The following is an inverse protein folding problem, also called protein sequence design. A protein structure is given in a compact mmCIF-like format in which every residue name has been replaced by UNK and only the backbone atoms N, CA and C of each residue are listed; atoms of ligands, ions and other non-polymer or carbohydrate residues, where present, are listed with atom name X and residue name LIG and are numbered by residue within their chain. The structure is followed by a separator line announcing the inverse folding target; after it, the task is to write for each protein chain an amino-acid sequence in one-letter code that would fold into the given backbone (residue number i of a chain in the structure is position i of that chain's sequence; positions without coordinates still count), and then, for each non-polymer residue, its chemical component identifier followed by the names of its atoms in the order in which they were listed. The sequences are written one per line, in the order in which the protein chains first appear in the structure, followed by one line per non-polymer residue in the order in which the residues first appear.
data_IF_956278716999
#
_entry.id   IF_956278716999
#
_cell.length_a   1.000
_cell.length_b   1.000
_cell.length_c   1.000
_cell.angle_alpha   90.00
_cell.angle_beta   90.00
_cell.angle_gamma   90.00
#
_symmetry.space_group_name_H-M   'P 1'
#
loop_
_entity.id
_entity.type
_entity.pdbx_description
1 polymer ?
#
# COMPACT_ATOMS: atom_id res chain seq x y z
N UNK A 1 7.68 12.41 -18.50
CA UNK A 1 7.13 11.34 -19.11
C UNK A 1 7.17 9.80 -18.88
N UNK A 2 6.18 9.57 -18.11
CA UNK A 2 5.87 8.33 -17.87
C UNK A 2 5.22 7.28 -18.72
N UNK A 3 6.56 6.61 -19.16
CA UNK A 3 5.91 5.72 -20.28
C UNK A 3 5.02 4.12 -19.69
N UNK A 4 4.00 3.95 -20.76
CA UNK A 4 3.20 3.02 -20.63
C UNK A 4 3.76 1.68 -19.89
N UNK A 5 3.45 1.44 -19.20
CA UNK A 5 3.45 -0.19 -18.69
C UNK A 5 4.67 -0.31 -17.54
N UNK A 6 4.77 0.47 -16.60
CA UNK A 6 5.56 1.11 -15.40
C UNK A 6 5.09 0.44 -14.34
N UNK A 7 5.42 -1.00 -14.24
CA UNK A 7 5.29 -1.28 -12.74
C UNK A 7 6.15 -1.05 -12.02
N UNK A 8 5.37 -0.19 -10.76
CA UNK A 8 6.37 -0.18 -9.58
C UNK A 8 5.68 -0.36 -8.54
N UNK A 9 7.13 -1.41 -7.76
CA UNK A 9 6.68 -1.96 -6.51
C UNK A 9 6.91 -1.05 -5.86
N UNK A 10 6.40 -0.69 -4.70
CA UNK A 10 6.21 0.43 -3.58
C UNK A 10 6.32 -0.58 -2.21
N UNK A 11 7.06 -0.44 -1.36
CA UNK A 11 6.39 -0.83 -0.08
C UNK A 11 6.40 0.14 1.25
N UNK A 12 5.40 0.04 1.70
CA UNK A 12 5.44 1.26 3.27
C UNK A 12 5.84 0.45 4.54
N UNK A 13 6.74 0.54 4.80
CA UNK A 13 6.60 0.28 6.48
C UNK A 13 6.41 1.36 7.60
N UNK A 14 5.70 0.26 8.18
CA UNK A 14 5.14 1.30 9.77
C UNK A 14 4.99 0.85 10.86
N UNK A 15 5.00 1.26 11.72
CA UNK A 15 4.61 0.93 13.12
C UNK A 15 3.62 0.59 14.13
N UNK A 16 3.36 -0.38 14.81
CA UNK A 16 1.90 0.03 15.36
C UNK A 16 2.26 0.74 16.92
N UNK A 17 1.97 2.02 17.21
CA UNK A 17 2.67 3.50 18.04
C UNK A 17 1.50 3.22 19.07
N UNK A 18 0.89 1.87 19.08
CA UNK A 18 -0.64 2.44 20.22
C UNK A 18 -0.59 1.44 21.15
N UNK A 19 -1.39 1.08 22.20
CA UNK A 19 -1.05 0.43 23.38
C UNK A 19 -1.60 -0.77 23.31
N UNK A 20 -2.40 -1.50 22.34
CA UNK A 20 -3.09 -2.85 22.10
C UNK A 20 -2.64 -3.42 20.42
N UNK A 21 -2.76 -4.73 20.28
CA UNK A 21 -2.37 -5.32 18.64
C UNK A 21 -3.16 -4.39 17.94
N UNK A 22 -2.44 -4.02 16.80
CA UNK A 22 -3.03 -3.18 15.54
C UNK A 22 -2.88 -4.91 14.40
N UNK A 23 -4.41 -4.99 14.01
CA UNK A 23 -4.90 -5.54 13.16
C UNK A 23 -5.30 -4.88 11.57
N UNK A 24 -4.98 -5.55 10.65
CA UNK A 24 -5.07 -4.57 8.77
C UNK A 24 -6.42 -5.40 8.78
N UNK A 25 -7.78 -5.52 8.63
CA UNK A 25 -8.77 -5.57 8.30
C UNK A 25 -9.06 -6.20 7.10
N UNK A 26 -8.24 -4.80 6.24
CA UNK A 26 -8.62 -4.81 4.53
C UNK A 26 -7.42 -3.76 4.22
N UNK A 27 -7.48 -3.79 3.12
CA UNK A 27 -6.43 -3.28 2.61
C UNK A 27 -7.04 -2.67 1.00
N UNK A 28 -7.36 -1.34 0.80
CA UNK A 28 -8.64 -1.04 -0.29
C UNK A 28 -7.24 -0.04 -0.74
N UNK A 29 -7.42 0.74 -2.38
CA UNK A 29 -7.07 1.16 -3.25
C UNK A 29 -7.75 2.12 -3.74
N UNK A 30 -8.08 3.76 -3.59
CA UNK A 30 -8.95 4.78 -4.40
C UNK A 30 -8.66 4.31 -5.64
N UNK A 31 -7.60 3.87 -6.71
CA UNK A 31 -7.93 3.63 -8.29
C UNK A 31 -7.14 2.38 -8.22
N UNK A 32 -7.92 1.67 -9.13
CA UNK A 32 -7.05 -0.18 -9.36
C UNK A 32 -5.84 0.34 -9.81
N UNK A 33 -5.22 1.37 -10.26
CA UNK A 33 -3.96 1.25 -10.52
C UNK A 33 -3.07 1.07 -9.89
N UNK A 34 -3.27 0.76 -8.25
CA UNK A 34 -2.88 0.71 -7.37
C UNK A 34 -3.51 -0.83 -6.88
N UNK A 35 -2.52 -2.22 -6.80
CA UNK A 35 -2.76 -3.26 -6.17
C UNK A 35 -1.69 -3.38 -4.86
N UNK A 36 -3.04 -3.53 -3.83
CA UNK A 36 -2.06 -3.71 -2.11
C UNK A 36 -1.48 -5.91 -2.42
N UNK A 37 -0.44 -6.15 -3.16
CA UNK A 37 -0.20 -7.42 -3.22
C UNK A 37 -0.10 -7.64 -1.66
N UNK A 38 0.82 -7.87 -0.78
CA UNK A 38 1.09 -7.88 0.68
C UNK A 38 0.81 -6.71 1.34
N UNK A 39 0.55 -7.41 2.82
CA UNK A 39 0.10 -7.00 4.10
C UNK A 39 0.12 -8.40 5.26
N UNK A 40 0.24 -7.26 6.13
CA UNK A 40 0.46 -8.61 7.54
C UNK A 40 -0.84 -8.71 7.75
N UNK A 41 -1.16 -9.76 7.58
CA UNK A 41 -2.20 -10.82 8.33
C UNK A 41 -2.66 -11.18 9.83
N UNK A 42 -1.62 -11.21 10.04
CA UNK A 42 -1.25 -11.24 12.24
C UNK A 42 -1.09 -9.87 12.39
N UNK A 43 -1.40 -9.98 13.54
CA UNK A 43 -1.49 -9.09 14.81
C UNK A 43 -0.23 -8.29 14.81
N UNK A 44 0.04 -7.23 14.87
CA UNK A 44 1.05 -6.74 14.62
C UNK A 44 0.86 -5.73 16.68
N UNK A 45 2.00 -6.78 17.23
CA UNK A 45 1.97 -6.14 18.87
C UNK A 45 2.10 -4.60 19.17
N UNK A 46 1.87 -3.91 19.94
CA UNK A 46 2.55 -2.73 20.14
C UNK A 46 4.01 -2.09 20.32
N UNK A 47 4.27 -1.03 19.80
CA UNK A 47 5.74 -1.21 19.49
C UNK A 47 6.71 -1.93 17.96
N UNK A 48 5.69 -2.84 17.38
CA UNK A 48 6.17 -3.34 16.19
C UNK A 48 6.09 -2.90 15.09
N UNK A 49 6.63 -3.29 14.42
CA UNK A 49 6.69 -3.00 12.41
C UNK A 49 5.87 -3.80 12.10
N UNK A 50 5.51 -3.05 10.84
CA UNK A 50 4.78 -4.30 9.28
C UNK A 50 5.14 -3.51 8.03
N UNK A 51 4.68 -3.82 7.12
CA UNK A 51 4.96 -3.77 5.43
C UNK A 51 3.87 -4.03 5.09
N UNK A 52 3.38 -2.72 4.20
CA UNK A 52 2.30 -2.81 2.84
C UNK A 52 3.47 -2.85 2.01
N UNK A 53 3.31 -3.80 0.83
CA UNK A 53 3.69 -3.90 -0.33
C UNK A 53 2.54 -3.79 -1.38
N UNK A 54 2.49 -2.30 -1.92
CA UNK A 54 1.48 -2.20 -3.29
C UNK A 54 2.94 -2.15 -4.54
N UNK A 55 1.67 -2.75 -5.24
CA UNK A 55 1.79 -2.26 -7.01
C UNK A 55 1.27 -1.18 -7.26
N UNK A 56 1.72 -0.28 -7.93
CA UNK A 56 1.27 0.53 -8.38
C UNK A 56 1.69 0.11 -10.30
N UNK A 57 0.38 0.13 -10.96
CA UNK A 57 0.27 -0.54 -12.44
C UNK A 57 -0.15 0.99 -13.43
N UNK A 58 0.42 1.69 -13.72
CA UNK A 58 0.48 2.80 -14.78
C UNK A 58 -0.40 2.14 -16.57
N UNK A 59 -0.58 1.18 -16.23
CA UNK A 59 -1.12 0.88 -18.14
C UNK A 59 -2.98 1.77 -17.63
N UNK A 60 -2.14 2.13 -19.01
CA UNK A 60 -3.44 2.94 -19.53
C UNK A 60 -4.29 4.63 -18.63
N UNK A 61 -2.58 4.94 -18.05
CA UNK A 61 -3.54 5.82 -17.62
C UNK A 61 -2.36 7.28 -17.52
N UNK A 62 -2.81 7.82 -18.81
CA UNK A 62 -1.58 9.30 -19.23
C UNK A 62 -1.59 10.69 -18.65
N UNK A 63 -1.12 11.05 -17.32
CA UNK A 63 -1.36 12.56 -16.74
C UNK A 63 -0.83 12.54 -15.66
N UNK A 64 -1.15 13.71 -14.80
CA UNK A 64 -0.89 13.66 -13.51
C UNK A 64 -2.06 12.73 -12.46
N UNK A 65 -1.15 12.47 -12.04
CA UNK A 65 -2.18 11.06 -11.16
C UNK A 65 -1.59 11.59 -9.83
N UNK A 66 -3.10 12.14 -9.09
CA UNK A 66 -3.33 12.13 -7.78
C UNK A 66 -3.28 10.86 -7.07
N UNK A 67 -3.16 10.40 -6.24
CA UNK A 67 -3.80 9.31 -5.09
C UNK A 67 -3.70 9.88 -3.70
N UNK A 68 -4.41 9.23 -2.87
CA UNK A 68 -4.87 9.49 -1.54
C UNK A 68 -5.10 7.35 -0.98
N UNK A 69 -4.62 7.03 0.10
CA UNK A 69 -4.20 6.01 0.54
C UNK A 69 -5.13 6.13 1.73
N UNK A 70 -6.26 5.74 2.08
CA UNK A 70 -7.53 5.64 3.45
C UNK A 70 -7.33 3.81 4.15
#
# INVERSE_FOLDING_TARGET
MVSEGTQVDVVFSFQNTGSAPLILSDVSTSCGCTLAEQWPREPIQPGGNGEVAVRFDSRGRVGANRKEVF
#
